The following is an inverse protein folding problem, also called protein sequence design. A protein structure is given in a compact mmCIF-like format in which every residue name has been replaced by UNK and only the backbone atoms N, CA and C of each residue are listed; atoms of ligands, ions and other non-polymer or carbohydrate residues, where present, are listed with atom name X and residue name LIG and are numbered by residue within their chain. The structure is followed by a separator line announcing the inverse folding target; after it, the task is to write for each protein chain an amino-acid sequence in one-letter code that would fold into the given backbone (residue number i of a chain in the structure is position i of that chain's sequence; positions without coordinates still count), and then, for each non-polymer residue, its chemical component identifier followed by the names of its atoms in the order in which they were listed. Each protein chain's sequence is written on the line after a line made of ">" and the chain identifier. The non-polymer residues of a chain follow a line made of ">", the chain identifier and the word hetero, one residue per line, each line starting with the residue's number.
data_IF_519841170095
#
_entry.id   IF_519841170095
#
_cell.length_a   1.000
_cell.length_b   1.000
_cell.length_c   1.000
_cell.angle_alpha   90.00
_cell.angle_beta   90.00
_cell.angle_gamma   90.00
#
_symmetry.space_group_name_H-M   'P 1'
#
loop_
_entity.id
_entity.type
_entity.pdbx_description
1 polymer ?
#
# COMPACT_ATOMS: atom_id res chain seq x y z
N UNK A 1 -5.90 -5.32 0.89
CA UNK A 1 -6.15 -3.65 1.80
C UNK A 1 -4.73 -3.82 2.45
N UNK A 2 -4.04 -2.95 2.59
CA UNK A 2 -2.59 -2.63 3.26
C UNK A 2 -2.75 -1.72 4.43
N UNK A 3 -2.13 -1.65 5.27
CA UNK A 3 -2.26 -0.65 6.08
C UNK A 3 -0.87 -0.89 7.28
N UNK A 4 -0.29 0.76 6.91
CA UNK A 4 1.11 0.94 7.13
C UNK A 4 1.10 1.89 8.45
N UNK A 5 2.14 1.73 9.44
CA UNK A 5 1.79 2.34 10.87
C UNK A 5 3.10 3.34 10.72
N UNK A 6 3.04 4.45 11.45
CA UNK A 6 4.44 5.30 11.69
C UNK A 6 5.17 5.41 9.91
N UNK A 7 4.23 6.05 9.11
CA UNK A 7 4.59 6.42 8.24
C UNK A 7 4.93 7.69 7.91
N UNK A 8 6.31 7.81 7.14
CA UNK A 8 6.76 9.00 6.35
C UNK A 8 6.70 9.11 4.75
N UNK A 9 6.47 10.23 3.90
CA UNK A 9 6.66 10.35 2.34
C UNK A 9 8.20 10.38 2.46
N UNK A 10 8.90 9.89 1.67
CA UNK A 10 9.77 9.51 1.72
C UNK A 10 10.57 10.24 0.36
N UNK A 11 9.65 10.15 -1.00
CA UNK A 11 9.95 10.81 -2.05
C UNK A 11 8.78 11.04 -2.74
N UNK A 12 8.96 12.24 -3.30
CA UNK A 12 7.82 13.59 -4.18
C UNK A 12 8.54 13.04 -5.30
N UNK A 13 7.70 13.03 -6.51
CA UNK A 13 8.46 12.76 -7.98
C UNK A 13 7.35 13.19 -8.83
N UNK A 14 6.94 14.53 -8.89
CA UNK A 14 6.35 14.86 -9.80
C UNK A 14 6.63 15.07 -11.63
N UNK A 15 5.36 14.47 -12.36
CA UNK A 15 6.12 14.69 -13.98
C UNK A 15 5.06 14.88 -14.68
N UNK A 16 4.96 15.65 -15.86
CA UNK A 16 4.52 16.16 -16.56
C UNK A 16 5.25 16.25 -18.41
N UNK A 17 4.16 17.05 -18.97
CA UNK A 17 4.59 17.37 -20.23
C UNK A 17 3.61 19.10 -20.45
N UNK A 18 4.26 19.99 -21.13
CA UNK A 18 3.64 20.84 -21.27
C UNK A 18 2.44 21.32 -22.21
N UNK A 19 2.40 20.38 -23.49
CA UNK A 19 0.84 20.14 -24.13
C UNK A 19 0.35 19.14 -23.88
N UNK A 20 0.55 18.37 -22.82
CA UNK A 20 -0.36 17.49 -22.38
C UNK A 20 -0.01 15.94 -23.21
N UNK A 21 0.63 15.80 -23.71
CA UNK A 21 1.42 14.55 -24.43
C UNK A 21 1.27 13.51 -23.18
N UNK A 22 2.03 14.14 -21.88
CA UNK A 22 2.00 13.33 -21.20
C UNK A 22 0.95 13.54 -20.12
N UNK A 23 0.09 13.08 -19.48
CA UNK A 23 -0.50 13.54 -18.27
C UNK A 23 -0.06 13.40 -16.93
N UNK A 24 -0.04 14.84 -16.36
CA UNK A 24 0.27 15.20 -15.06
C UNK A 24 0.29 13.96 -14.08
N UNK A 25 1.64 13.29 -13.54
CA UNK A 25 1.79 12.49 -12.79
C UNK A 25 2.47 12.89 -11.36
N UNK A 26 2.38 11.74 -10.34
CA UNK A 26 3.47 11.94 -9.35
C UNK A 26 3.69 10.55 -7.94
N UNK A 27 4.71 10.34 -8.94
CA UNK A 27 5.46 9.33 -7.83
C UNK A 27 5.55 9.24 -6.76
N UNK A 28 4.97 8.53 -5.57
CA UNK A 28 4.99 9.31 -3.93
C UNK A 28 5.78 7.91 -3.58
N UNK A 29 6.82 7.72 -2.59
CA UNK A 29 7.18 6.44 -2.30
C UNK A 29 7.16 6.87 -0.16
N UNK A 30 6.54 5.60 0.27
CA UNK A 30 6.00 5.35 1.44
C UNK A 30 7.58 4.85 2.39
N UNK A 31 7.98 5.18 3.79
CA UNK A 31 8.52 4.31 4.14
C UNK A 31 7.80 4.59 5.54
N UNK A 32 7.74 3.17 6.11
CA UNK A 32 6.79 2.56 7.34
C UNK A 32 7.64 1.53 8.23
N UNK A 33 6.74 2.05 9.55
CA UNK A 33 7.77 0.45 10.92
C UNK A 33 7.15 -0.73 10.46
N UNK A 34 5.85 -0.53 10.04
CA UNK A 34 5.10 -1.93 10.39
C UNK A 34 4.33 -1.86 9.17
N UNK A 35 3.94 -3.00 8.75
CA UNK A 35 2.52 -3.16 7.50
C UNK A 35 1.29 -4.25 7.96
N UNK A 36 0.37 -4.14 7.50
CA UNK A 36 -0.60 -5.29 7.74
C UNK A 36 -1.51 -5.16 6.14
N UNK A 37 -1.47 -6.77 5.73
CA UNK A 37 -1.72 -7.10 4.49
C UNK A 37 -3.09 -7.80 4.96
N UNK A 38 -3.95 -7.58 4.60
CA UNK A 38 -5.81 -7.81 4.33
C UNK A 38 -5.82 -8.57 3.00
N UNK A 39 -5.87 -9.82 2.72
CA UNK A 39 -6.96 -10.17 1.48
C UNK A 39 -7.85 -11.15 1.77
N UNK A 40 -9.46 -10.45 1.32
CA UNK A 40 -10.11 -10.78 1.46
C UNK A 40 -10.36 -12.01 0.12
N UNK A 41 -10.81 -12.89 0.17
CA UNK A 41 -11.53 -14.29 -0.40
C UNK A 41 -12.60 -14.34 -1.15
N UNK A 42 -12.69 -14.24 -2.36
CA UNK A 42 -14.16 -14.15 -2.79
C UNK A 42 -14.32 -15.78 -3.21
N UNK A 43 -16.10 -15.74 -2.73
CA UNK A 43 -16.89 -16.98 -2.48
C UNK A 43 -17.47 -16.93 -4.21
N UNK A 44 -17.91 -18.28 -4.57
CA UNK A 44 -18.70 -18.63 -5.66
C UNK A 44 -19.72 -17.91 -5.89
N UNK A 45 -20.63 -16.86 -5.24
CA UNK A 45 -21.45 -16.29 -4.96
C UNK A 45 -21.18 -14.43 -5.26
N UNK A 46 -19.37 -14.02 -5.52
CA UNK A 46 -18.93 -12.87 -5.15
C UNK A 46 -18.96 -12.42 -4.20
N UNK A 47 -19.12 -12.59 -3.02
CA UNK A 47 -19.19 -12.49 -2.00
C UNK A 47 -17.86 -12.87 -1.65
N UNK A 48 -17.76 -12.39 0.23
CA UNK A 48 -16.54 -12.47 1.11
C UNK A 48 -16.73 -14.16 1.20
N UNK A 49 -15.84 -15.14 1.36
CA UNK A 49 -15.41 -16.35 1.44
C UNK A 49 -14.09 -16.22 2.84
N UNK A 50 -14.16 -14.87 3.70
CA UNK A 50 -13.47 -15.05 4.53
C UNK A 50 -11.97 -13.82 4.19
N UNK A 51 -10.75 -13.81 4.90
CA UNK A 51 -10.23 -12.99 5.54
C UNK A 51 -9.08 -13.89 5.47
N UNK A 52 -7.84 -13.33 4.42
CA UNK A 52 -6.31 -14.06 5.16
C UNK A 52 -5.67 -12.62 5.91
N UNK A 53 -4.52 -13.08 7.14
CA UNK A 53 -4.71 -11.47 7.17
C UNK A 53 -3.08 -11.77 7.95
N UNK A 54 -2.09 -11.11 7.03
CA UNK A 54 -0.39 -11.31 7.76
C UNK A 54 -0.13 -9.76 8.11
N UNK A 55 0.81 -9.57 8.66
CA UNK A 55 1.46 -8.45 9.56
C UNK A 55 2.91 -8.69 10.01
N UNK A 56 3.74 -7.36 9.95
CA UNK A 56 5.19 -7.23 10.50
C UNK A 56 5.33 -6.19 10.96
N UNK A 57 6.38 -5.82 11.77
CA UNK A 57 7.06 -4.68 12.64
C UNK A 57 8.32 -5.12 12.33
N UNK A 58 8.64 -4.19 11.03
CA UNK A 58 10.09 -3.80 10.82
C UNK A 58 11.16 -3.56 11.82
N UNK A 59 10.76 -2.88 12.62
CA UNK A 59 11.15 -1.54 13.47
C UNK A 59 11.71 -2.32 14.53
N UNK A 60 10.53 -3.40 15.02
CA UNK A 60 11.06 -4.70 16.39
C UNK A 60 11.78 -5.74 15.42
N UNK A 61 11.32 -6.07 14.05
CA UNK A 61 11.99 -7.22 13.51
C UNK A 61 11.23 -8.51 14.00
N UNK A 62 9.92 -8.64 14.06
CA UNK A 62 8.78 -9.50 14.21
C UNK A 62 7.73 -9.17 13.60
N UNK A 63 6.65 -10.53 13.78
CA UNK A 63 5.59 -11.25 13.32
C UNK A 63 4.87 -10.15 14.20
N UNK A 64 3.48 -9.54 13.88
CA UNK A 64 2.37 -9.33 15.02
C UNK A 64 1.04 -9.73 14.74
#
# INVERSE_FOLDING_TARGET
>A
KYTFTDLIVAVVSPSGSHDGEIASRETVELSFSTVKQEYVVQNQQGGSGGTITAGYDFKANKEI
#
